data_IF_892798588177
#
_entry.id   IF_892798588177
#
_cell.length_a   1.000
_cell.length_b   1.000
_cell.length_c   1.000
_cell.angle_alpha   90.00
_cell.angle_beta   90.00
_cell.angle_gamma   90.00
#
_symmetry.space_group_name_H-M   'P 1'
#
loop_
_entity.id
_entity.type
_entity.pdbx_description
1 polymer ?
#
# COMPACT_ATOMS: atom_id res chain seq x y z
N UNK A 1 -18.64 34.45 5.87
CA UNK A 1 -18.77 33.01 5.03
C UNK A 1 -19.77 31.75 6.08
N UNK A 2 -20.65 31.79 6.10
CA UNK A 2 -21.92 30.39 6.53
C UNK A 2 -21.32 29.35 5.20
N UNK A 3 -21.67 28.34 5.76
CA UNK A 3 -21.61 27.34 4.46
C UNK A 3 -21.83 27.73 3.35
N UNK A 4 -23.26 28.30 3.49
CA UNK A 4 -23.61 28.53 2.84
C UNK A 4 -22.82 29.14 1.16
N UNK A 5 -22.77 30.34 2.07
CA UNK A 5 -21.92 31.55 1.38
C UNK A 5 -20.45 30.90 0.82
N UNK A 6 -19.99 30.23 1.75
CA UNK A 6 -18.42 29.51 1.41
C UNK A 6 -19.15 28.15 -0.04
N UNK A 7 -20.11 27.76 0.02
CA UNK A 7 -20.40 26.50 -1.02
C UNK A 7 -20.79 27.12 -1.93
N UNK A 8 -21.60 28.85 -2.28
CA UNK A 8 -21.79 29.27 -3.34
C UNK A 8 -20.33 29.68 -3.67
N UNK A 9 -19.52 30.27 -3.14
CA UNK A 9 -18.32 30.96 -3.70
C UNK A 9 -17.85 29.55 -4.58
N UNK A 10 -17.22 28.82 -3.93
CA UNK A 10 -16.33 27.67 -4.05
C UNK A 10 -17.34 26.98 -5.37
N UNK A 11 -18.31 26.95 -5.62
CA UNK A 11 -19.33 26.63 -6.90
C UNK A 11 -18.87 27.20 -8.30
N UNK A 12 -18.40 28.51 -7.76
CA UNK A 12 -18.15 29.26 -8.78
C UNK A 12 -16.81 29.57 -9.33
N UNK A 13 -16.21 29.23 -8.22
CA UNK A 13 -14.33 28.98 -8.90
C UNK A 13 -14.10 28.06 -9.67
N UNK A 14 -12.98 28.24 -10.47
CA UNK A 14 -12.90 27.21 -11.45
C UNK A 14 -11.34 26.46 -10.61
N UNK A 15 -10.49 26.79 -9.69
CA UNK A 15 -10.11 25.86 -8.55
C UNK A 15 -10.07 26.18 -7.29
N UNK A 16 -10.15 25.15 -6.35
CA UNK A 16 -10.10 25.11 -4.97
C UNK A 16 -8.97 24.19 -4.31
N UNK A 17 -8.40 25.34 -3.62
CA UNK A 17 -7.31 25.04 -2.99
C UNK A 17 -7.14 25.45 -1.23
N UNK A 18 -6.79 24.20 -0.39
CA UNK A 18 -6.92 24.50 1.11
C UNK A 18 -5.41 24.41 1.51
N UNK A 19 -4.78 25.31 1.89
CA UNK A 19 -3.57 25.68 2.15
C UNK A 19 -2.97 25.63 3.53
N UNK A 20 -2.28 24.62 4.15
CA UNK A 20 -1.68 25.60 5.79
C UNK A 20 -0.57 24.34 5.46
N UNK A 21 -0.37 24.56 7.33
CA UNK A 21 0.76 23.79 7.76
C UNK A 21 0.32 22.01 8.10
N UNK A 22 -0.51 21.93 8.59
CA UNK A 22 -1.66 20.63 8.78
C UNK A 22 -1.18 20.82 10.57
N UNK A 23 0.06 21.43 11.05
CA UNK A 23 0.11 20.90 12.48
C UNK A 23 0.44 18.99 12.66
N UNK A 24 0.58 18.58 13.61
CA UNK A 24 0.99 17.22 14.27
C UNK A 24 0.44 16.98 15.66
N UNK A 25 -1.00 17.61 16.10
CA UNK A 25 -1.21 17.24 17.27
C UNK A 25 -2.12 16.00 17.25
N UNK A 26 -2.52 15.38 16.11
CA UNK A 26 -3.08 14.24 15.98
C UNK A 26 -2.01 13.17 16.12
N UNK A 27 -0.76 13.42 16.10
CA UNK A 27 0.31 12.61 15.54
C UNK A 27 0.73 11.94 16.84
N UNK A 28 1.02 10.31 17.68
CA UNK A 28 0.83 10.03 18.44
C UNK A 28 2.67 10.36 18.96
N UNK A 29 3.65 10.12 18.07
CA UNK A 29 5.27 10.09 18.19
C UNK A 29 5.62 11.29 17.95
N UNK A 30 5.31 11.65 16.46
CA UNK A 30 6.09 12.25 15.66
C UNK A 30 5.67 13.95 16.05
N UNK A 31 6.12 14.35 17.16
CA UNK A 31 5.15 16.06 17.23
C UNK A 31 5.60 16.55 17.89
N UNK A 32 5.18 17.76 18.65
CA UNK A 32 5.77 19.08 19.28
C UNK A 32 6.62 18.08 20.47
N UNK A 33 6.55 17.37 21.02
CA UNK A 33 7.19 17.13 22.28
C UNK A 33 8.45 16.14 22.20
N UNK A 34 8.54 15.54 20.65
CA UNK A 34 9.29 14.82 20.11
C UNK A 34 10.16 15.61 19.82
N UNK A 35 9.94 17.55 19.73
CA UNK A 35 10.97 18.56 19.31
C UNK A 35 10.70 18.14 17.95
N UNK A 36 9.87 18.15 17.56
CA UNK A 36 9.48 18.37 15.87
C UNK A 36 9.53 19.99 15.83
N UNK A 37 8.86 21.34 16.05
CA UNK A 37 8.93 22.06 16.34
C UNK A 37 10.14 23.37 16.90
N UNK A 38 10.73 22.17 17.84
CA UNK A 38 12.06 22.40 18.65
C UNK A 38 11.51 23.21 19.61
N UNK A 39 12.06 24.43 20.51
CA UNK A 39 11.41 25.38 21.06
C UNK A 39 9.96 26.60 20.91
N UNK A 40 9.61 25.93 19.19
CA UNK A 40 9.06 27.39 18.79
C UNK A 40 7.46 27.14 19.10
N UNK A 41 7.01 25.74 18.87
CA UNK A 41 5.88 25.63 19.40
C UNK A 41 5.17 24.56 20.54
N UNK A 42 5.10 24.60 21.61
CA UNK A 42 4.52 23.71 22.65
C UNK A 42 3.30 22.83 22.21
N UNK A 43 3.48 22.02 22.78
CA UNK A 43 2.60 20.90 22.73
C UNK A 43 1.09 20.81 22.56
N UNK A 44 0.70 21.89 23.10
CA UNK A 44 -0.53 22.73 23.65
C UNK A 44 -0.89 23.26 22.84
N UNK A 45 0.25 24.22 21.92
CA UNK A 45 0.17 24.88 21.17
C UNK A 45 -0.44 24.00 19.52
N UNK A 46 0.65 23.37 19.45
CA UNK A 46 0.52 22.07 18.06
C UNK A 46 -0.81 21.81 18.26
N UNK A 47 -1.56 21.30 19.11
CA UNK A 47 -2.67 20.73 19.22
C UNK A 47 -3.68 21.43 19.20
N UNK A 48 -3.64 22.60 19.44
CA UNK A 48 -5.12 23.97 19.27
C UNK A 48 -4.47 24.45 17.83
N UNK A 49 -3.32 24.56 17.20
CA UNK A 49 -3.16 24.52 15.86
C UNK A 49 -3.64 23.97 14.80
N UNK A 50 -3.88 22.41 15.18
CA UNK A 50 -4.38 21.21 14.39
C UNK A 50 -5.55 21.14 14.22
N UNK A 51 -6.20 21.71 15.63
CA UNK A 51 -7.75 21.61 16.05
C UNK A 51 -8.56 22.71 14.82
N UNK A 52 -7.54 23.83 14.92
CA UNK A 52 -8.20 24.68 13.85
C UNK A 52 -7.64 25.01 12.85
N UNK A 53 -7.09 24.41 12.00
CA UNK A 53 -6.85 23.89 10.36
C UNK A 53 -7.99 22.66 10.47
N UNK A 54 -8.22 21.95 10.68
CA UNK A 54 -9.10 20.55 11.30
C UNK A 54 -10.73 21.21 11.12
N UNK A 55 -10.79 22.33 11.67
CA UNK A 55 -11.82 23.13 11.84
C UNK A 55 -12.59 23.47 10.40
N UNK A 56 -11.31 24.18 9.77
CA UNK A 56 -11.35 25.21 8.64
C UNK A 56 -11.71 23.81 7.58
N UNK A 57 -10.83 22.84 7.02
CA UNK A 57 -10.97 21.65 6.62
C UNK A 57 -12.30 21.15 6.43
N UNK A 58 -13.18 20.65 8.11
CA UNK A 58 -14.56 20.38 8.21
C UNK A 58 -15.67 21.52 7.35
N UNK A 59 -15.32 22.68 7.45
CA UNK A 59 -15.83 23.74 6.85
C UNK A 59 -16.16 23.86 5.64
N UNK A 60 -14.84 23.21 4.96
CA UNK A 60 -14.56 23.21 3.55
C UNK A 60 -15.43 21.91 2.96
N UNK A 61 -14.96 20.78 3.26
CA UNK A 61 -15.58 19.81 3.15
C UNK A 61 -17.14 19.80 3.38
N UNK A 62 -17.72 20.47 4.34
CA UNK A 62 -18.99 20.71 4.31
C UNK A 62 -19.76 21.47 3.36
N UNK A 63 -18.78 22.48 2.49
CA UNK A 63 -19.46 23.47 1.40
C UNK A 63 -18.90 23.17 0.06
N UNK A 64 -17.84 21.82 -0.06
CA UNK A 64 -16.92 21.75 -1.41
C UNK A 64 -17.27 19.99 -1.69
N UNK A 65 -18.06 19.39 -0.85
CA UNK A 65 -17.83 17.64 -1.13
C UNK A 65 -17.84 17.29 -2.09
N UNK A 66 -18.23 17.60 -3.07
CA UNK A 66 -18.86 16.91 -4.15
C UNK A 66 -17.86 17.96 -5.13
N UNK A 67 -17.40 18.90 -4.87
CA UNK A 67 -16.48 19.98 -6.22
C UNK A 67 -14.91 19.13 -5.62
N UNK A 68 -13.86 19.22 -6.67
CA UNK A 68 -12.38 18.67 -6.76
C UNK A 68 -12.03 20.33 -5.15
N UNK A 69 -11.80 19.44 -4.89
CA UNK A 69 -10.14 20.54 -4.11
C UNK A 69 -9.08 20.03 -3.69
N UNK A 70 -7.89 20.63 -3.72
CA UNK A 70 -6.72 20.34 -3.38
C UNK A 70 -6.25 20.71 -1.93
N UNK A 71 -6.00 19.77 -0.56
CA UNK A 71 -5.86 20.07 0.22
C UNK A 71 -4.19 19.91 0.45
N UNK A 72 -3.63 21.09 0.50
CA UNK A 72 -2.57 21.25 0.40
C UNK A 72 -1.66 21.27 1.92
N UNK A 73 -1.23 20.43 2.33
CA UNK A 73 -0.42 20.61 3.89
C UNK A 73 0.95 20.31 4.20
N UNK A 74 2.00 20.62 5.28
CA UNK A 74 3.10 20.51 5.11
C UNK A 74 3.08 19.07 5.81
N UNK A 75 2.25 18.95 7.05
CA UNK A 75 2.03 17.45 7.69
C UNK A 75 1.13 16.79 6.82
N UNK A 76 1.63 15.20 7.05
CA UNK A 76 0.58 14.51 6.47
C UNK A 76 -1.34 14.92 7.18
N UNK A 77 -2.48 14.12 6.63
CA UNK A 77 -3.60 14.50 6.85
C UNK A 77 -4.16 13.80 8.25
N UNK A 78 -3.49 12.75 8.63
CA UNK A 78 -3.39 12.23 9.80
C UNK A 78 -2.77 12.67 11.10
N UNK A 79 -2.16 13.38 10.46
CA UNK A 79 -1.27 14.21 11.89
C UNK A 79 -2.30 15.28 12.56
N UNK A 80 -3.36 15.60 11.59
CA UNK A 80 -3.89 16.86 12.28
C UNK A 80 -6.09 16.31 11.67
N UNK A 81 -6.11 15.51 11.23
CA UNK A 81 -7.47 14.66 11.32
C UNK A 81 -7.27 13.10 11.16
N UNK A 82 -8.60 12.82 11.44
CA UNK A 82 -9.17 11.52 11.64
C UNK A 82 -10.47 10.80 10.95
N UNK A 83 -10.08 11.92 9.59
CA UNK A 83 -11.37 11.67 8.58
C UNK A 83 -10.87 10.54 7.49
N UNK A 84 -11.89 10.26 7.03
CA UNK A 84 -11.43 9.40 5.89
C UNK A 84 -11.77 10.65 4.87
N UNK A 85 -10.19 10.11 3.39
CA UNK A 85 -10.36 10.87 2.21
C UNK A 85 -10.80 11.13 1.66
N UNK A 86 -11.70 12.27 0.95
CA UNK A 86 -12.62 12.25 0.27
C UNK A 86 -11.91 12.08 -0.84
N UNK A 87 -13.01 10.77 -1.73
CA UNK A 87 -12.24 10.74 -2.77
C UNK A 87 -12.26 11.61 -3.68
N UNK A 88 -13.01 12.57 -4.28
CA UNK A 88 -13.33 13.84 -5.01
C UNK A 88 -12.17 14.71 -4.71
N UNK A 89 -11.35 14.81 -4.14
CA UNK A 89 -10.21 15.62 -3.35
C UNK A 89 -8.58 15.08 -3.89
N UNK A 90 -7.97 15.91 -4.07
CA UNK A 90 -6.42 15.95 -4.19
C UNK A 90 -5.43 15.85 -2.75
N UNK A 91 -4.89 15.38 -1.96
CA UNK A 91 -4.66 15.49 -0.94
C UNK A 91 -2.65 15.32 -1.21
N UNK A 92 -2.33 16.90 -0.86
CA UNK A 92 -0.78 16.82 -0.41
C UNK A 92 0.17 17.57 0.41
N UNK A 93 1.14 16.40 0.69
CA UNK A 93 1.49 16.38 1.71
C UNK A 93 2.97 16.67 1.85
N UNK A 94 4.28 16.48 2.74
CA UNK A 94 5.69 16.39 2.96
C UNK A 94 5.94 16.04 4.30
N UNK A 95 7.04 16.80 5.22
CA UNK A 95 7.33 16.56 6.15
C UNK A 95 7.98 15.17 6.72
N UNK A 96 7.24 13.95 5.89
CA UNK A 96 8.24 12.28 6.45
C UNK A 96 9.15 12.02 6.14
N UNK A 97 9.45 13.00 4.93
CA UNK A 97 11.10 12.79 4.46
C UNK A 97 10.75 11.33 3.70
N UNK A 98 9.90 10.88 3.52
CA UNK A 98 9.50 9.19 2.95
C UNK A 98 8.47 9.65 1.68
N UNK A 99 8.73 9.12 0.42
CA UNK A 99 8.38 9.54 -0.70
C UNK A 99 6.86 8.58 -0.29
N UNK A 100 5.81 8.92 -0.60
CA UNK A 100 4.30 8.25 -0.74
C UNK A 100 3.95 8.83 -1.92
N UNK A 101 3.07 7.62 -2.43
CA UNK A 101 2.13 7.79 -3.52
C UNK A 101 0.72 7.19 -3.59
N UNK A 102 -0.59 7.32 -3.25
CA UNK A 102 -1.34 6.41 -3.35
C UNK A 102 -3.06 7.44 -4.40
N UNK A 103 -3.00 6.42 -5.30
CA UNK A 103 -4.25 6.26 -6.19
C UNK A 103 -5.27 4.87 -5.65
N UNK A 104 -6.46 5.68 -5.64
CA UNK A 104 -7.08 4.42 -5.28
C UNK A 104 -8.65 4.23 -6.68
N UNK A 105 -9.35 3.04 -6.86
CA UNK A 105 -10.08 3.14 -7.69
C UNK A 105 -11.21 3.72 -7.49
N UNK A 106 -11.24 3.91 -6.14
CA UNK A 106 -12.47 4.69 -5.78
C UNK A 106 -12.00 6.36 -5.94
N UNK A 107 -11.03 6.89 -6.39
CA UNK A 107 -11.03 8.29 -6.23
C UNK A 107 -9.75 8.95 -5.45
N UNK A 108 -10.13 8.42 -4.47
CA UNK A 108 -8.75 8.87 -3.43
C UNK A 108 -7.33 8.87 -3.68
N UNK A 109 -6.87 10.37 -3.65
CA UNK A 109 -5.33 10.94 -4.31
C UNK A 109 -4.68 11.43 -3.18
N UNK A 110 -3.66 11.02 -3.54
CA UNK A 110 -2.57 11.67 -1.78
C UNK A 110 -1.32 11.18 -2.43
N UNK A 111 -0.39 12.93 -2.64
CA UNK A 111 0.43 13.02 -3.30
C UNK A 111 1.32 13.11 -1.93
N UNK A 112 2.74 12.95 -1.48
CA UNK A 112 3.71 13.05 -0.78
C UNK A 112 5.04 12.57 -1.62
N UNK A 113 5.38 12.25 -2.82
CA UNK A 113 5.80 12.36 -3.19
C UNK A 113 7.42 12.65 -3.92
N UNK A 114 7.01 14.04 -3.08
CA UNK A 114 8.11 15.50 -3.87
C UNK A 114 9.05 16.02 -2.53
N UNK A 115 9.39 14.66 -1.98
CA UNK A 115 10.31 14.97 -0.86
C UNK A 115 11.80 14.52 -0.72
N UNK A 116 12.58 15.42 -0.74
CA UNK A 116 14.57 15.45 -0.77
C UNK A 116 15.05 14.51 -0.03
N UNK A 117 14.20 14.23 1.56
CA UNK A 117 14.61 13.71 2.42
C UNK A 117 16.41 13.89 3.05
N UNK A 118 16.41 13.20 4.49
CA UNK A 118 17.77 13.81 4.53
C UNK A 118 18.96 13.26 3.80
N UNK A 119 19.47 12.44 2.70
CA UNK A 119 20.29 12.29 2.34
C UNK A 119 20.39 13.19 0.95
N UNK A 120 21.71 13.88 0.73
CA UNK A 120 21.72 14.80 -0.15
C UNK A 120 21.38 13.98 -1.39
N UNK A 121 20.68 14.22 -2.38
CA UNK A 121 20.28 13.98 -3.80
C UNK A 121 19.62 14.88 -4.93
N UNK A 122 19.75 14.84 -6.32
CA UNK A 122 19.97 15.24 -7.25
C UNK A 122 17.77 15.19 -6.93
N UNK A 123 17.40 16.64 -6.90
CA UNK A 123 16.10 16.50 -7.20
C UNK A 123 15.02 17.53 -7.77
N UNK A 124 14.10 17.22 -8.21
CA UNK A 124 12.87 18.20 -9.51
C UNK A 124 12.22 18.32 -8.87
N UNK A 125 10.56 19.18 -9.41
CA UNK A 125 10.00 19.35 -9.33
C UNK A 125 9.24 18.39 -9.45
N UNK A 126 8.14 17.46 -8.64
CA UNK A 126 7.01 16.80 -9.66
C UNK A 126 5.90 17.70 -9.88
N UNK A 127 5.03 17.21 -10.76
CA UNK A 127 3.79 17.95 -11.56
C UNK A 127 2.92 17.28 -11.03
N UNK A 128 1.72 17.28 -10.86
CA UNK A 128 0.51 16.23 -10.88
C UNK A 128 -0.71 17.31 -12.09
N UNK A 129 -1.54 16.30 -12.58
CA UNK A 129 -2.81 16.76 -13.42
C UNK A 129 -4.10 16.93 -11.99
N UNK A 130 -4.87 17.72 -12.30
CA UNK A 130 -5.88 17.86 -11.14
C UNK A 130 -7.08 16.64 -11.55
N UNK A 131 -7.52 16.58 -12.94
CA UNK A 131 -8.01 15.21 -13.16
C UNK A 131 -7.27 13.91 -12.97
N UNK A 132 -6.93 13.41 -11.66
CA UNK A 132 -6.37 11.99 -11.18
C UNK A 132 -7.50 10.83 -11.46
N UNK A 133 -7.36 9.99 -12.67
CA UNK A 133 -7.72 8.52 -12.24
C UNK A 133 -6.61 7.69 -12.56
N UNK A 134 -6.72 6.56 -12.52
CA UNK A 134 -6.16 5.40 -12.81
C UNK A 134 -6.93 5.27 -14.10
N UNK A 135 -5.78 4.58 -15.07
CA UNK A 135 -6.14 4.02 -16.06
C UNK A 135 -4.69 3.14 -16.80
N UNK A 136 -5.33 2.29 -17.63
CA UNK A 136 -3.54 1.64 -18.21
C UNK A 136 -3.71 2.49 -19.68
N UNK A 137 -2.12 2.42 -19.75
CA UNK A 137 -2.21 3.83 -21.31
C UNK A 137 -1.68 2.51 -22.25
N UNK A 138 -1.86 1.36 -21.75
CA UNK A 138 -1.65 0.39 -22.92
C UNK A 138 -2.77 -0.34 -22.81
N UNK A 139 -3.85 0.03 -23.09
CA UNK A 139 -5.46 -0.84 -22.83
C UNK A 139 -5.47 -1.23 -23.90
N UNK A 140 -5.02 -0.41 -25.12
CA UNK A 140 -5.68 -0.27 -26.37
C UNK A 140 -4.62 -1.69 -27.41
N UNK A 141 -3.52 -1.64 -26.67
CA UNK A 141 -2.17 -2.60 -27.09
C UNK A 141 -2.83 -3.68 -27.49
N UNK A 142 -2.36 -4.57 -28.35
CA UNK A 142 -3.13 -5.64 -28.53
C UNK A 142 -2.03 -6.44 -27.82
N UNK A 143 -2.03 -7.81 -27.40
CA UNK A 143 -0.86 -8.64 -26.82
C UNK A 143 0.31 -8.97 -27.58
N UNK A 144 1.27 -9.04 -27.10
CA UNK A 144 2.70 -8.86 -27.97
C UNK A 144 4.21 -8.27 -26.96
N UNK A 145 4.71 -8.19 -27.46
CA UNK A 145 6.07 -7.26 -27.35
C UNK A 145 6.02 -6.01 -28.19
N UNK A 146 6.07 -4.97 -27.27
CA UNK A 146 5.70 -3.77 -27.56
C UNK A 146 7.00 -2.71 -27.30
N UNK A 147 7.92 -1.71 -27.78
CA UNK A 147 8.63 -0.93 -27.56
C UNK A 147 8.39 0.19 -27.09
N UNK A 148 8.41 0.84 -26.40
CA UNK A 148 7.80 1.89 -25.50
C UNK A 148 8.85 3.06 -24.71
N UNK A 149 8.62 3.96 -24.30
CA UNK A 149 8.91 5.41 -24.11
C UNK A 149 9.57 5.30 -22.61
N UNK A 150 10.17 6.02 -22.33
CA UNK A 150 10.52 5.89 -20.87
C UNK A 150 9.47 6.69 -19.92
N UNK A 151 8.75 7.81 -20.66
CA UNK A 151 7.68 8.63 -20.61
C UNK A 151 6.52 7.79 -20.35
N UNK A 152 6.17 6.88 -20.93
CA UNK A 152 5.31 5.59 -20.78
C UNK A 152 5.39 5.25 -19.75
N UNK A 153 6.30 4.26 -19.74
CA UNK A 153 6.79 3.66 -18.73
C UNK A 153 6.24 4.23 -17.07
N UNK A 154 6.87 5.49 -16.78
CA UNK A 154 6.82 6.50 -16.00
C UNK A 154 5.39 6.59 -16.11
N UNK A 155 4.50 7.14 -16.61
CA UNK A 155 3.33 7.36 -16.98
C UNK A 155 2.30 6.02 -16.06
N UNK A 156 2.89 4.66 -16.79
CA UNK A 156 1.67 3.61 -17.09
C UNK A 156 2.30 3.56 -15.17
N UNK A 157 3.44 3.33 -14.55
CA UNK A 157 3.61 3.09 -13.37
C UNK A 157 3.10 4.00 -11.94
N UNK A 158 2.64 5.29 -12.77
CA UNK A 158 1.95 6.11 -12.07
C UNK A 158 0.69 6.19 -12.62
N UNK A 159 0.12 5.73 -13.08
CA UNK A 159 -1.87 5.90 -13.39
C UNK A 159 -1.82 4.03 -12.42
N UNK A 160 -1.32 3.55 -12.14
CA UNK A 160 -1.14 2.19 -11.66
C UNK A 160 -0.98 2.32 -9.91
N UNK A 161 -0.67 3.47 -9.58
CA UNK A 161 -0.23 4.02 -8.21
C UNK A 161 1.53 3.10 -7.23
N UNK A 162 1.83 2.79 -8.49
CA UNK A 162 3.40 1.83 -8.67
C UNK A 162 4.14 2.71 -8.53
N UNK A 163 5.01 3.10 -7.01
CA UNK A 163 6.44 3.67 -7.17
C UNK A 163 7.43 3.07 -7.55
N UNK A 164 8.59 4.43 -8.24
CA UNK A 164 9.08 3.74 -8.98
C UNK A 164 10.61 4.47 -8.56
N UNK A 165 11.81 3.57 -8.56
CA UNK A 165 13.07 4.52 -8.54
C UNK A 165 13.51 5.27 -9.77
N UNK A 166 14.38 6.34 -9.70
CA UNK A 166 14.55 7.14 -10.90
C UNK A 166 15.66 5.56 -11.77
N UNK A 167 14.82 6.04 -13.04
CA UNK A 167 15.44 4.93 -14.34
C UNK A 167 16.29 6.02 -15.01
N UNK A 168 18.09 5.74 -15.11
CA UNK A 168 18.58 6.29 -15.79
C UNK A 168 19.58 5.71 -16.60
N UNK A 169 19.02 4.33 -16.95
CA UNK A 169 19.68 3.67 -17.85
C UNK A 169 19.63 3.54 -18.84
N UNK A 170 20.68 3.47 -19.52
CA UNK A 170 20.36 3.48 -21.63
C UNK A 170 19.83 2.37 -21.98
N UNK A 171 19.56 2.00 -23.42
CA UNK A 171 18.50 1.21 -23.81
C UNK A 171 17.02 1.19 -23.94
N UNK A 172 16.58 0.00 -24.83
CA UNK A 172 15.63 -0.02 -25.52
C UNK A 172 14.31 -0.83 -24.18
N UNK A 173 12.98 0.02 -23.91
CA UNK A 173 11.92 -0.84 -22.99
C UNK A 173 11.44 -0.92 -24.09
N UNK A 174 10.55 -1.94 -23.64
CA UNK A 174 9.35 -3.13 -23.71
C UNK A 174 8.48 -3.09 -22.64
N UNK A 175 7.44 -3.21 -23.19
CA UNK A 175 6.03 -3.75 -22.72
C UNK A 175 5.61 -5.43 -23.10
N UNK A 176 5.89 -6.21 -21.71
CA UNK A 176 5.48 -7.33 -22.71
C UNK A 176 3.48 -7.46 -21.79
N UNK A 177 2.97 -7.51 -23.35
CA UNK A 177 1.75 -7.81 -22.29
C UNK A 177 0.34 -8.86 -22.86
N UNK A 178 -0.02 -8.98 -22.14
CA UNK A 178 -0.28 -10.80 -22.07
C UNK A 178 -2.14 -10.55 -21.49
N UNK A 179 -3.21 -10.52 -21.76
CA UNK A 179 -4.44 -10.63 -21.19
C UNK A 179 -4.42 -9.83 -20.48
N UNK A 180 -3.88 -8.26 -20.64
CA UNK A 180 -3.96 -6.90 -19.32
C UNK A 180 -2.94 -7.42 -18.66
N UNK A 181 -2.37 -8.30 -18.78
CA UNK A 181 -0.43 -8.49 -17.57
C UNK A 181 0.21 -7.95 -18.32
N UNK A 182 0.95 -7.57 -17.62
CA UNK A 182 2.03 -6.41 -18.02
C UNK A 182 3.97 -6.88 -17.48
N UNK A 183 4.58 -7.21 -18.20
CA UNK A 183 5.91 -7.33 -17.83
C UNK A 183 7.27 -6.48 -18.56
N UNK A 184 7.31 -4.88 -17.66
CA UNK A 184 8.44 -4.56 -18.27
C UNK A 184 10.10 -5.00 -18.42
N UNK A 185 10.44 -4.68 -19.84
CA UNK A 185 11.87 -5.36 -19.68
C UNK A 185 12.66 -4.11 -20.30
N UNK A 186 13.76 -3.64 -19.77
CA UNK A 186 15.11 -2.96 -20.81
C UNK A 186 16.20 -3.91 -20.94
N UNK A 187 16.15 -3.86 -22.41
CA UNK A 187 17.18 -4.37 -23.29
C UNK A 187 18.20 -3.05 -23.76
N UNK A 188 19.35 -3.71 -23.46
CA UNK A 188 20.25 -2.89 -23.58
C UNK A 188 21.80 -3.71 -24.58
N UNK A 189 22.63 -3.13 -24.58
CA UNK A 189 23.71 -3.84 -25.57
C UNK A 189 24.03 -5.00 -25.33
N UNK A 190 24.44 -5.30 -23.96
CA UNK A 190 25.11 -6.58 -23.26
C UNK A 190 23.49 -7.53 -22.20
N UNK A 191 22.53 -6.71 -21.78
CA UNK A 191 21.73 -7.41 -21.37
C UNK A 191 20.29 -7.21 -21.73
N UNK A 192 19.16 -7.66 -21.21
CA UNK A 192 18.04 -7.73 -20.81
C UNK A 192 18.06 -8.24 -19.59
N UNK A 193 17.29 -6.99 -19.05
CA UNK A 193 16.68 -6.85 -17.33
C UNK A 193 15.01 -6.83 -17.07
N UNK A 194 14.63 -7.48 -16.29
CA UNK A 194 13.34 -7.07 -16.32
C UNK A 194 13.54 -6.21 -15.20
N UNK A 195 12.05 -4.88 -15.13
CA UNK A 195 11.98 -4.26 -14.34
C UNK A 195 11.04 -3.80 -13.08
N UNK A 196 11.49 -3.58 -11.93
CA UNK A 196 10.58 -3.32 -10.76
C UNK A 196 10.53 -2.18 -10.09
N UNK A 197 9.82 -1.44 -10.56
CA UNK A 197 9.46 -0.55 -10.68
C UNK A 197 11.06 0.26 -10.67
N UNK A 198 11.81 0.66 -12.04
CA UNK A 198 13.10 0.98 -12.40
C UNK A 198 14.49 0.04 -11.70
N UNK A 199 13.90 -0.65 -10.37
CA UNK A 199 14.94 -1.54 -10.39
C UNK A 199 15.00 -2.41 -11.49
N UNK A 200 16.75 -2.76 -12.00
CA UNK A 200 16.71 -4.28 -13.05
C UNK A 200 17.17 -5.07 -12.03
N UNK A 201 16.45 -6.42 -12.66
CA UNK A 201 16.63 -8.27 -12.65
C UNK A 201 17.01 -8.72 -13.72
N UNK A 202 18.88 -8.80 -13.90
CA UNK A 202 18.88 -9.54 -14.89
C UNK A 202 18.17 -10.61 -15.54
N UNK A 203 17.87 -10.61 -16.89
CA UNK A 203 17.15 -12.46 -17.32
C UNK A 203 18.51 -12.66 -18.04
N UNK A 204 18.30 -13.94 -18.17
CA UNK A 204 19.17 -14.96 -18.70
C UNK A 204 18.48 -15.35 -20.30
N UNK A 205 18.21 -15.26 -20.71
CA UNK A 205 16.73 -15.78 -22.00
C UNK A 205 16.64 -14.37 -22.75
N UNK A 206 16.75 -14.48 -23.87
CA UNK A 206 16.18 -13.47 -25.24
C UNK A 206 14.56 -13.07 -24.72
N UNK A 207 14.13 -12.08 -24.97
CA UNK A 207 12.55 -11.48 -24.93
C UNK A 207 11.28 -12.67 -25.31
N UNK A 208 11.46 -13.01 -26.45
CA UNK A 208 10.94 -14.14 -26.71
C UNK A 208 10.27 -15.04 -25.99
N UNK A 209 11.38 -15.79 -25.81
CA UNK A 209 11.02 -16.84 -24.11
C UNK A 209 10.33 -16.51 -23.14
N UNK A 210 10.28 -15.03 -22.64
CA UNK A 210 9.84 -14.54 -21.46
C UNK A 210 7.97 -14.30 -21.97
N UNK A 211 8.02 -13.39 -23.60
CA UNK A 211 6.59 -13.64 -24.03
C UNK A 211 6.10 -14.97 -24.13
N UNK A 212 6.63 -15.76 -24.47
CA UNK A 212 6.17 -17.06 -24.82
C UNK A 212 5.33 -18.09 -23.35
N UNK A 213 6.57 -17.31 -22.39
CA UNK A 213 6.41 -18.46 -21.59
C UNK A 213 5.44 -17.70 -20.48
N UNK A 214 5.12 -16.37 -20.73
CA UNK A 214 4.53 -15.25 -19.77
C UNK A 214 2.94 -16.52 -19.30
N UNK A 215 2.17 -16.54 -19.94
CA UNK A 215 0.77 -17.43 -19.68
C UNK A 215 0.86 -17.70 -19.10
N UNK A 216 1.28 -19.07 -19.25
CA UNK A 216 1.99 -20.24 -17.98
C UNK A 216 2.95 -19.94 -17.02
N UNK A 217 3.36 -19.14 -16.81
CA UNK A 217 4.26 -18.34 -15.62
C UNK A 217 2.70 -17.61 -14.46
N UNK A 218 1.98 -16.74 -15.36
CA UNK A 218 1.43 -15.71 -14.75
C UNK A 218 0.22 -16.65 -14.06
N UNK A 219 -0.31 -17.78 -14.73
CA UNK A 219 -1.25 -19.37 -14.52
C UNK A 219 -0.57 -19.67 -13.35
N UNK A 220 0.95 -20.27 -13.20
CA UNK A 220 1.42 -20.72 -12.21
C UNK A 220 1.58 -20.07 -10.76
N UNK A 221 1.89 -18.93 -10.83
CA UNK A 221 2.23 -17.77 -9.72
C UNK A 221 0.70 -17.76 -9.18
N UNK A 222 -0.19 -17.08 -9.90
CA UNK A 222 -2.03 -16.70 -9.48
C UNK A 222 -2.04 -18.17 -8.46
N UNK A 223 -1.86 -19.50 -9.39
CA UNK A 223 -2.83 -21.00 -8.56
C UNK A 223 -1.29 -21.09 -7.44
N UNK A 224 -0.43 -20.65 -7.13
CA UNK A 224 0.05 -21.09 -6.07
C UNK A 224 -0.07 -19.94 -4.75
N UNK A 225 -0.52 -18.70 -5.41
CA UNK A 225 -0.43 -17.96 -4.45
C UNK A 225 -1.58 -17.62 -3.91
N UNK A 226 -2.56 -17.51 -4.80
CA UNK A 226 -4.35 -17.59 -4.32
C UNK A 226 -4.79 -17.80 -2.96
N UNK A 227 -4.59 -18.63 -2.61
CA UNK A 227 -4.61 -19.20 -1.31
C UNK A 227 -4.33 -18.36 0.17
N UNK A 228 -2.41 -18.29 -0.13
CA UNK A 228 -2.41 -17.04 0.69
C UNK A 228 -2.85 -15.62 0.40
N UNK A 229 -2.83 -15.45 -0.60
CA UNK A 229 -3.47 -13.99 -0.80
C UNK A 229 -5.20 -13.80 -0.43
N UNK A 230 -5.95 -14.39 -0.28
CA UNK A 230 -7.24 -15.19 0.49
C UNK A 230 -6.97 -14.59 1.93
N UNK A 231 -5.48 -15.64 2.19
CA UNK A 231 -5.59 -15.47 3.71
C UNK A 231 -5.17 -13.88 4.14
N UNK A 232 -4.29 -13.09 3.37
CA UNK A 232 -4.41 -11.78 3.83
C UNK A 232 -5.21 -11.05 3.75
N UNK A 233 -6.09 -11.12 2.68
CA UNK A 233 -7.40 -10.28 2.79
C UNK A 233 -8.62 -10.72 4.04
N UNK A 234 -8.65 -11.75 4.47
CA UNK A 234 -9.56 -12.46 5.38
C UNK A 234 -8.88 -11.90 7.07
N UNK A 235 -7.29 -11.15 7.44
CA UNK A 235 -6.79 -10.74 8.15
C UNK A 235 -7.39 -9.11 7.35
N UNK A 236 -7.34 -8.41 6.84
CA UNK A 236 -7.41 -7.38 6.28
C UNK A 236 -8.65 -7.07 6.90
N UNK A 237 -10.10 -7.76 6.55
CA UNK A 237 -11.31 -7.92 6.63
C UNK A 237 -11.30 -8.30 8.10
N UNK A 238 -10.46 -8.74 9.33
CA UNK A 238 -10.48 -8.69 10.47
C UNK A 238 -10.30 -7.22 11.29
N UNK A 239 -9.23 -6.86 10.87
CA UNK A 239 -8.77 -6.01 10.95
C UNK A 239 -8.84 -4.72 10.76
N UNK A 240 -9.76 -4.52 9.72
CA UNK A 240 -11.02 -3.37 9.33
C UNK A 240 -12.24 -3.47 10.59
N UNK A 241 -12.46 -4.81 10.41
CA UNK A 241 -13.76 -4.71 11.32
C UNK A 241 -13.85 -4.35 12.88
N UNK A 242 -12.20 -4.32 13.37
CA UNK A 242 -11.82 -3.66 14.78
C UNK A 242 -11.53 -2.04 14.73
N UNK A 243 -11.27 -1.82 13.50
CA UNK A 243 -11.32 -0.18 12.91
C UNK A 243 -10.04 0.06 12.45
N UNK A 244 -9.17 -0.91 12.18
CA UNK A 244 -7.80 -0.30 11.57
C UNK A 244 -7.89 -0.61 10.17
N UNK A 245 -6.67 0.34 9.42
CA UNK A 245 -6.71 0.43 8.07
C UNK A 245 -6.57 -1.04 7.10
N UNK A 246 -6.26 -2.66 7.60
CA UNK A 246 -6.29 -3.42 6.76
C UNK A 246 -5.12 -3.34 5.51
N UNK A 247 -4.60 -2.87 5.18
CA UNK A 247 -3.34 -2.51 4.63
C UNK A 247 -2.25 -3.52 4.11
N UNK A 248 -2.10 -4.21 3.04
CA UNK A 248 -2.08 -5.08 2.90
C UNK A 248 -0.47 -4.84 1.94
N UNK A 249 0.79 -5.33 2.55
CA UNK A 249 1.91 -5.03 2.06
C UNK A 249 2.88 -6.17 1.99
N UNK A 250 2.98 -7.19 1.26
CA UNK A 250 3.58 -8.58 1.17
C UNK A 250 3.41 -9.52 2.33
N UNK A 251 3.85 -9.84 3.12
CA UNK A 251 3.23 -10.87 4.63
C UNK A 251 3.25 -9.52 5.41
N UNK A 252 2.54 -8.75 5.64
CA UNK A 252 2.10 -7.64 6.50
C UNK A 252 0.53 -7.24 6.21
N UNK A 253 0.12 -6.97 7.19
CA UNK A 253 -1.43 -6.33 7.13
C UNK A 253 -0.90 -5.40 8.12
N UNK A 254 -1.45 -4.04 8.27
CA UNK A 254 -1.67 -2.74 8.60
C UNK A 254 -2.85 -2.85 10.07
N UNK A 255 -2.58 -2.85 11.03
CA UNK A 255 -3.74 -1.97 11.77
C UNK A 255 -3.72 -0.47 12.06
N UNK A 256 -2.49 0.05 12.29
CA UNK A 256 -2.51 1.36 11.97
C UNK A 256 -0.90 1.88 11.96
N UNK A 257 -0.15 3.13 11.62
CA UNK A 257 1.06 3.23 11.28
C UNK A 257 1.92 2.50 11.94
N UNK A 258 2.08 2.17 13.21
CA UNK A 258 2.76 1.16 14.00
C UNK A 258 2.80 -0.21 14.31
N UNK A 259 1.50 -0.74 14.53
CA UNK A 259 1.02 -1.65 14.38
C UNK A 259 0.82 -2.30 13.35
N UNK A 260 0.81 -3.79 13.53
CA UNK A 260 1.24 -4.39 12.05
C UNK A 260 0.64 -6.20 13.06
N UNK A 261 0.18 -6.68 12.06
CA UNK A 261 0.07 -8.30 11.54
C UNK A 261 1.07 -8.66 10.36
N UNK A 262 2.11 -10.10 10.91
CA UNK A 262 2.88 -10.53 10.10
C UNK A 262 2.22 -11.85 9.96
N UNK A 263 1.96 -12.30 8.66
CA UNK A 263 1.33 -13.23 8.06
C UNK A 263 2.58 -14.45 7.77
N UNK A 264 3.51 -15.43 8.47
CA UNK A 264 4.20 -15.82 7.80
C UNK A 264 3.52 -17.12 6.68
N UNK A 265 4.21 -17.02 4.94
CA UNK A 265 4.33 -17.18 4.18
C UNK A 265 4.79 -19.24 4.23
N UNK A 266 5.14 -19.57 5.60
CA UNK A 266 6.03 -21.00 5.55
C UNK A 266 5.16 -21.81 6.35
N UNK A 267 4.91 -21.57 7.34
CA UNK A 267 3.61 -22.22 8.76
C UNK A 267 2.65 -21.38 8.80
N UNK A 268 2.04 -20.08 8.05
CA UNK A 268 1.07 -19.54 8.08
C UNK A 268 0.54 -18.98 9.66
N UNK A 269 1.62 -19.06 10.31
CA UNK A 269 1.99 -18.46 11.75
C UNK A 269 1.48 -16.39 11.76
N UNK A 270 0.46 -16.40 12.53
CA UNK A 270 -0.26 -14.55 12.54
C UNK A 270 0.69 -14.42 13.63
N UNK A 271 1.59 -13.10 13.49
CA UNK A 271 2.66 -12.65 14.40
C UNK A 271 2.00 -10.89 14.62
N UNK A 272 1.10 -10.81 15.65
CA UNK A 272 1.51 -9.47 16.35
C UNK A 272 2.29 -8.74 16.13
N UNK A 273 3.08 -7.21 16.11
CA UNK A 273 3.72 -6.42 16.20
C UNK A 273 3.81 -5.04 15.94
N UNK A 274 4.63 -4.37 17.20
CA UNK A 274 4.56 -3.13 16.67
C UNK A 274 6.34 -2.61 16.25
N UNK A 275 6.46 -1.78 15.12
CA UNK A 275 7.71 -0.90 14.58
C UNK A 275 7.42 0.56 14.56
N UNK A 276 8.94 0.82 14.95
CA UNK A 276 9.08 2.46 14.67
C UNK A 276 9.47 2.62 13.42
N UNK A 277 10.19 1.51 12.82
CA UNK A 277 10.96 1.51 11.51
C UNK A 277 11.22 -0.14 11.02
N UNK A 278 12.00 0.13 9.77
CA UNK A 278 11.69 -1.38 9.47
C UNK A 278 12.83 -2.44 10.17
N UNK A 279 13.63 -1.80 10.98
CA UNK A 279 14.65 -2.84 11.92
C UNK A 279 13.94 -3.57 13.29
N UNK A 280 13.39 -2.50 13.51
CA UNK A 280 13.38 -2.24 15.36
C UNK A 280 11.77 -2.80 15.41
N UNK A 281 11.10 -4.05 16.10
CA UNK A 281 10.03 -4.84 16.02
C UNK A 281 9.84 -5.22 17.79
N UNK A 282 8.56 -5.34 18.24
CA UNK A 282 8.23 -5.83 19.34
C UNK A 282 7.50 -6.41 18.83
N UNK A 283 7.49 -7.86 19.24
CA UNK A 283 6.32 -8.97 18.84
C UNK A 283 5.67 -9.16 19.95
N UNK A 284 4.26 -9.54 19.56
CA UNK A 284 3.24 -9.90 20.73
C UNK A 284 2.90 -11.13 20.79
N UNK A 285 2.59 -11.26 22.18
CA UNK A 285 1.97 -13.09 21.95
C UNK A 285 0.90 -13.30 21.30
N UNK A 286 -0.33 -12.54 21.10
CA UNK A 286 -1.57 -12.51 20.57
C UNK A 286 -1.94 -10.63 20.48
N UNK A 287 -2.83 -10.91 19.50
CA UNK A 287 -3.50 -9.35 19.23
C UNK A 287 -3.97 -8.47 20.41
N UNK A 288 -4.60 -9.37 21.42
CA UNK A 288 -5.63 -8.29 22.92
C UNK A 288 -4.10 -7.88 23.22
N UNK A 289 -3.04 -8.82 23.64
CA UNK A 289 -1.83 -7.61 23.90
C UNK A 289 -1.17 -7.21 23.31
N UNK A 290 -1.10 -6.74 21.96
CA UNK A 290 -0.43 -5.90 21.05
C UNK A 290 -1.54 -5.13 21.28
N UNK A 291 -2.79 -4.96 21.38
CA UNK A 291 -4.04 -3.87 21.82
C UNK A 291 -4.03 -2.99 23.03
N UNK A 292 -3.27 -3.91 23.77
CA UNK A 292 -3.33 -2.99 25.39
C UNK A 292 -2.22 -3.10 25.35
N UNK A 293 -1.06 -2.92 25.07
CA UNK A 293 0.36 -3.18 25.67
C UNK A 293 1.12 -2.60 24.65
N UNK A 294 0.99 -2.44 23.21
CA UNK A 294 1.99 -1.75 22.11
C UNK A 294 2.11 -0.31 23.20
N UNK A 295 3.46 -0.21 22.58
CA UNK A 295 4.29 1.46 23.02
C UNK A 295 3.56 2.57 22.22
N UNK A 296 2.25 2.04 21.60
CA UNK A 296 1.78 3.07 20.78
C UNK A 296 0.14 2.19 20.97
N UNK A 297 -0.59 2.31 21.50
CA UNK A 297 -1.83 1.14 21.43
C UNK A 297 -2.36 2.11 19.86
N UNK A 298 -3.10 1.15 19.17
CA UNK A 298 -4.34 1.36 17.96
C UNK A 298 -5.62 2.33 18.75
N UNK A 299 -6.10 3.20 18.11
CA UNK A 299 -7.16 4.11 18.46
C UNK A 299 -7.82 4.52 17.55
N UNK A 300 -9.20 3.96 17.43
CA UNK A 300 -10.68 4.63 16.47
C UNK A 300 -10.13 6.49 16.57
N UNK A 301 -10.81 6.53 15.64
CA UNK A 301 -10.86 8.19 14.77
C UNK A 301 -11.52 8.37 16.21
N UNK A 302 -12.56 8.68 16.98
CA UNK A 302 -13.25 8.84 18.06
C UNK A 302 -12.28 9.14 19.50
N UNK A 303 -11.05 8.22 19.17
CA UNK A 303 -10.53 8.40 20.58
C UNK A 303 -10.52 6.69 21.44
N UNK A 304 -11.77 6.14 20.79
CA UNK A 304 -11.90 5.08 21.67
C UNK A 304 -10.40 4.05 21.74
N UNK A 305 -10.57 3.01 22.74
CA UNK A 305 -9.60 2.06 22.14
C UNK A 305 -10.29 1.28 21.45
N UNK A 306 -9.09 0.36 20.44
CA UNK A 306 -9.55 -0.65 19.58
C UNK A 306 -9.51 -2.07 20.49
N UNK A 307 -9.05 -1.59 21.71
CA UNK A 307 -9.24 -3.39 22.42
C UNK A 307 -10.46 -3.48 23.00
N UNK A 308 -11.64 -2.05 23.51
CA UNK A 308 -12.40 -2.17 23.56
C UNK A 308 -13.60 -2.23 23.18
N UNK A 309 -13.04 -2.21 21.34
CA UNK A 309 -13.65 -2.53 19.82
C UNK A 309 -13.79 -4.28 20.09
N UNK A 310 -12.44 -4.50 20.18
CA UNK A 310 -11.77 -5.86 19.54
C UNK A 310 -12.70 -7.09 21.10
N UNK A 311 -12.66 -6.20 22.32
CA UNK A 311 -13.15 -7.39 22.99
C UNK A 311 -14.38 -7.37 23.28
N UNK A 312 -15.42 -6.18 22.81
CA UNK A 312 -16.90 -5.94 22.89
C UNK A 312 -17.46 -6.67 21.64
N UNK A 313 -16.80 -7.26 20.51
CA UNK A 313 -17.18 -7.78 19.52
C UNK A 313 -17.82 -8.87 20.00
N UNK A 314 -19.14 -9.13 19.54
CA UNK A 314 -20.40 -10.43 19.83
C UNK A 314 -19.80 -11.45 19.08
N UNK A 315 -19.55 -12.99 19.54
CA UNK A 315 -18.86 -13.68 19.08
C UNK A 315 -18.29 -13.78 18.52
N UNK A 316 -17.10 -13.16 19.14
CA UNK A 316 -15.76 -12.65 18.92
C UNK A 316 -14.80 -14.14 17.63
N UNK A 317 -15.02 -15.19 18.53
CA UNK A 317 -14.21 -16.38 17.47
C UNK A 317 -14.72 -16.77 16.39
N UNK A 318 -16.09 -16.16 15.97
CA UNK A 318 -16.85 -16.57 15.08
C UNK A 318 -16.68 -15.61 13.98
N UNK A 319 -16.36 -14.29 14.69
CA UNK A 319 -16.59 -12.68 13.37
C UNK A 319 -15.01 -12.24 13.36
N UNK A 320 -13.98 -12.99 14.66
CA UNK A 320 -12.32 -12.56 14.51
C UNK A 320 -12.11 -13.89 14.12
N UNK A 321 -12.00 -14.83 13.56
CA UNK A 321 -11.51 -16.01 13.61
C UNK A 321 -10.20 -16.29 13.58
N UNK A 322 -9.29 -15.21 12.98
CA UNK A 322 -8.21 -15.22 12.72
C UNK A 322 -7.43 -14.18 13.85
N UNK A 323 -8.04 -13.48 14.40
CA UNK A 323 -7.29 -12.27 15.23
C UNK A 323 -7.65 -13.18 16.70
N UNK A 324 -8.01 -13.99 16.76
CA UNK A 324 -8.58 -14.23 18.45
C UNK A 324 -8.05 -15.93 18.51
N UNK A 325 -7.17 -16.40 17.50
CA UNK A 325 -6.75 -17.79 17.65
C UNK A 325 -5.27 -17.33 18.01
N UNK A 326 -5.80 -18.16 19.06
CA UNK A 326 -3.68 -18.79 20.00
C UNK A 326 -2.72 -18.97 19.24
N UNK A 327 -1.70 -18.05 19.40
CA UNK A 327 -0.97 -17.72 18.30
C UNK A 327 -0.16 -18.76 17.79
N UNK A 328 -0.61 -20.57 18.23
CA UNK A 328 0.51 -21.30 18.41
C UNK A 328 -0.12 -22.48 17.22
N UNK A 329 -1.64 -21.82 16.50
CA UNK A 329 -2.66 -22.93 15.54
C UNK A 329 -1.83 -22.26 14.12
N UNK A 330 -0.95 -23.34 13.57
CA UNK A 330 -0.53 -22.93 11.65
C UNK A 330 -2.04 -22.94 11.01
N UNK A 331 -1.72 -22.22 10.12
CA UNK A 331 -3.10 -21.88 9.09
C UNK A 331 -2.34 -22.67 7.70
N UNK A 332 -3.25 -23.19 7.37
CA UNK A 332 -2.64 -24.26 6.22
C UNK A 332 -3.13 -23.49 4.99
N UNK A 333 -4.02 -22.60 5.15
CA UNK A 333 -4.48 -21.82 3.74
C UNK A 333 -3.47 -20.88 3.91
N UNK A 334 -2.41 -20.46 4.38
CA UNK A 334 -1.68 -19.55 4.65
C UNK A 334 -0.16 -20.05 3.96
N UNK A 335 -0.12 -21.46 3.70
CA UNK A 335 1.15 -21.71 3.97
C UNK A 335 1.60 -21.81 1.83
N UNK A 336 2.60 -21.36 1.55
CA UNK A 336 2.88 -21.24 0.07
C UNK A 336 4.04 -21.79 -0.25
N UNK A 337 3.90 -22.78 -1.29
CA UNK A 337 5.69 -23.58 -1.65
C UNK A 337 6.88 -23.20 -1.32
N UNK A 338 7.74 -23.55 -1.33
CA UNK A 338 9.43 -23.45 -0.76
C UNK A 338 9.76 -23.07 -2.20
N UNK A 339 9.51 -24.00 -3.32
CA UNK A 339 10.66 -23.86 -4.43
C UNK A 339 10.15 -22.22 -5.31
N UNK A 340 8.92 -21.31 -4.92
CA UNK A 340 8.58 -20.46 -5.04
C UNK A 340 9.39 -19.36 -4.76
N UNK A 341 9.16 -19.47 -3.56
CA UNK A 341 9.70 -18.20 -2.29
C UNK A 341 11.50 -17.91 -2.10
N UNK A 342 12.38 -18.93 -2.70
CA UNK A 342 13.97 -19.33 -2.82
C UNK A 342 14.68 -18.77 -1.46
N UNK A 343 14.48 -19.43 0.00
CA UNK A 343 15.34 -19.24 0.92
C UNK A 343 16.38 -18.21 0.98
N UNK A 344 17.11 -18.43 -0.09
CA UNK A 344 18.68 -18.32 -0.30
C UNK A 344 19.09 -16.87 -0.77
N UNK A 345 17.99 -15.89 -1.47
CA UNK A 345 18.25 -14.06 -1.76
C UNK A 345 17.93 -13.59 -1.48
N UNK A 346 16.60 -13.50 -0.66
CA UNK A 346 15.43 -13.04 0.03
C UNK A 346 14.68 -12.64 0.81
N UNK A 347 14.95 -11.98 1.91
CA UNK A 347 13.87 -11.36 2.97
C UNK A 347 12.04 -11.74 2.21
N UNK A 348 11.40 -13.21 2.57
CA UNK A 348 10.18 -13.54 2.19
C UNK A 348 9.13 -12.06 1.66
N UNK A 349 8.90 -11.40 2.41
CA UNK A 349 7.80 -9.95 2.18
C UNK A 349 8.55 -9.40 1.01
N UNK A 350 9.55 -9.57 1.27
CA UNK A 350 10.38 -8.40 -0.39
C UNK A 350 9.52 -9.65 -1.44
N UNK A 351 9.67 -10.75 -1.59
CA UNK A 351 9.32 -11.69 -2.97
C UNK A 351 7.42 -11.76 -2.83
N UNK A 352 7.22 -11.69 -1.40
CA UNK A 352 5.82 -11.38 -1.54
C UNK A 352 4.87 -9.80 -2.04
N UNK A 353 6.02 -9.04 -1.79
CA UNK A 353 5.21 -7.78 -2.27
C UNK A 353 5.74 -7.41 -3.56
N UNK A 354 6.53 -7.92 -4.32
CA UNK A 354 6.56 -8.41 -5.36
C UNK A 354 5.17 -8.89 -6.31
N UNK A 355 5.26 -10.08 -5.98
CA UNK A 355 4.34 -10.81 -6.47
C UNK A 355 2.71 -10.87 -6.35
N UNK A 356 2.42 -9.46 -5.12
CA UNK A 356 1.50 -9.18 -5.01
C UNK A 356 0.91 -8.09 -5.95
N UNK A 357 2.27 -7.61 -6.71
CA UNK A 357 1.81 -6.73 -8.15
C UNK A 357 1.11 -7.25 -9.12
N UNK A 358 1.06 -8.71 -9.01
CA UNK A 358 0.37 -9.58 -9.99
C UNK A 358 -1.11 -9.78 -9.63
N UNK A 359 -1.89 -9.18 -8.78
CA UNK A 359 -2.94 -9.55 -8.33
C UNK A 359 -3.57 -8.37 -8.23
N UNK A 360 -2.92 -6.97 -7.73
CA UNK A 360 -3.21 -6.18 -7.42
C UNK A 360 -3.19 -4.98 -8.68
N UNK A 361 -2.18 -4.66 -9.65
CA UNK A 361 -1.81 -3.87 -10.53
C UNK A 361 -1.85 -5.18 -12.09
N UNK A 362 -2.21 -5.94 -11.94
CA UNK A 362 -1.66 -6.85 -13.22
C UNK A 362 -0.10 -6.49 -13.90
N UNK A 363 0.83 -6.41 -12.62
CA UNK A 363 1.87 -5.97 -13.22
C UNK A 363 3.28 -7.58 -12.27
N UNK A 364 3.59 -8.06 -13.27
CA UNK A 364 4.92 -8.89 -12.73
C UNK A 364 6.22 -8.50 -13.03
N UNK A 365 7.12 -8.55 -11.60
CA UNK A 365 8.05 -7.76 -11.13
C UNK A 365 9.14 -8.51 -10.86
N UNK A 366 9.29 -9.92 -10.73
CA UNK A 366 10.31 -11.17 -10.26
C UNK A 366 9.69 -11.99 -11.49
N UNK A 367 10.94 -13.01 -11.96
CA UNK A 367 10.85 -13.98 -12.77
C UNK A 367 11.84 -15.28 -11.73
N UNK A 368 11.58 -16.52 -11.95
CA UNK A 368 12.28 -17.38 -11.55
C UNK A 368 11.94 -18.92 -12.64
N UNK A 369 12.73 -19.25 -13.33
CA UNK A 369 11.97 -20.62 -13.99
C UNK A 369 11.65 -21.53 -13.65
N UNK A 370 11.96 -21.63 -12.14
CA UNK A 370 11.51 -23.01 -11.48
C UNK A 370 10.07 -22.98 -11.63
N UNK A 371 9.28 -21.86 -11.42
CA UNK A 371 8.07 -22.04 -11.64
C UNK A 371 7.30 -22.67 -12.22
N UNK A 372 7.96 -22.43 -13.82
CA UNK A 372 7.54 -23.00 -14.78
C UNK A 372 7.87 -24.66 -14.76
N UNK A 373 9.05 -25.08 -13.76
CA UNK A 373 9.09 -27.02 -13.67
C UNK A 373 7.64 -27.06 -12.55
N UNK A 374 7.05 -26.35 -11.96
CA UNK A 374 6.24 -26.83 -11.05
C UNK A 374 5.01 -27.36 -11.84
N UNK A 375 5.20 -29.08 -11.91
CA UNK A 375 4.32 -29.90 -12.43
C UNK A 375 2.80 -29.91 -11.69
N UNK A 376 1.50 -29.51 -12.76
CA UNK A 376 0.44 -29.55 -12.39
C UNK A 376 -0.34 -30.47 -11.66
N UNK A 377 0.95 -31.40 -11.16
CA UNK A 377 0.04 -32.60 -10.25
C UNK A 377 1.25 -33.32 -9.36
N UNK A 378 1.73 -31.70 -9.00
CA UNK A 378 3.03 -31.54 -7.71
C UNK A 378 2.16 -30.64 -6.67
N UNK A 379 0.55 -31.36 -6.29
CA UNK A 379 0.03 -30.87 -5.00
C UNK A 379 0.28 -29.36 -4.55
N UNK A 380 -0.59 -28.83 -5.95
CA UNK A 380 -1.80 -28.10 -5.03
C UNK A 380 -2.66 -29.11 -4.68
N UNK A 381 -2.28 -29.19 -3.31
CA UNK A 381 -3.92 -29.42 -2.68
C UNK A 381 -4.53 -28.42 -2.37
N UNK A 382 -5.24 -28.33 -3.22
CA UNK A 382 -6.99 -27.85 -2.78
C UNK A 382 -7.40 -28.45 -1.49
N UNK A 383 -6.67 -28.17 0.09
CA UNK A 383 -7.02 -29.10 0.87
C UNK A 383 -8.70 -28.77 1.34
N UNK A 384 -9.03 -29.58 1.06
CA UNK A 384 -10.86 -29.64 1.61
C UNK A 384 -11.13 -28.92 2.81
N UNK A 385 -11.18 -27.39 2.52
CA UNK A 385 -11.33 -26.65 3.58
C UNK A 385 -12.42 -25.59 3.09
N UNK A 386 -11.72 -25.19 1.46
CA UNK A 386 -12.21 -23.83 1.32
C UNK A 386 -13.75 -24.06 0.97
N UNK A 387 -14.55 -25.28 0.54
CA UNK A 387 -15.88 -25.64 0.26
C UNK A 387 -16.55 -25.87 1.44
N UNK A 388 -16.24 -25.38 2.73
CA UNK A 388 -16.76 -25.43 4.05
C UNK A 388 -17.13 -23.93 4.43
N UNK A 389 -16.21 -22.84 3.62
CA UNK A 389 -16.47 -21.53 4.21
C UNK A 389 -17.45 -20.27 3.09
N UNK A 390 -17.89 -21.20 1.64
CA UNK A 390 -18.37 -20.44 0.84
C UNK A 390 -20.40 -20.88 1.03
N UNK A 391 -20.50 -21.69 1.84
CA UNK A 391 -21.98 -22.15 2.41
C UNK A 391 -22.23 -21.78 3.64
N UNK A 392 -21.68 -20.77 4.46
CA UNK A 392 -22.16 -20.13 6.17
C UNK A 392 -21.91 -18.76 5.64
#
# INVERSE_FOLDING_TARGET
ASVEELAEACANSTFLLLGGLGFSGLNPVYNAEMGLYRATVSTEEDIARSRRFRAIYEKVLASAENIPVIVLTHTQMADWSDARYNPKWIYVSGHTHQNMFLLQDDGISVFSDNQVGYKPKPWHLNGFTVDVHRYDPFKDYPDGIHQITREQYVEFNRCQSIMMQSMKHPGDLYALKYDGVYMFVLESASSLCLLEGGRRHKLDCDISYYYENLPEYVRKVRSAFMPYQKALSMVSDEVMTIGGSGSIHGCIVDIDWFNHIYLNPFDGKVTPYFALNTTDKLVFKNIEALLESSPVPPRLSSGESMLMRYLGTPSREKKLPILSRASSKEWELAVVPQVVLDRSMYEPSRIMRSIQYIFDQNVLRVWNDAILAIDNNDDIQALPGASKLLDS
#
